data_IF_161320847941
#
_entry.id   IF_161320847941
#
_cell.length_a   1.000
_cell.length_b   1.000
_cell.length_c   1.000
_cell.angle_alpha   90.00
_cell.angle_beta   90.00
_cell.angle_gamma   90.00
#
_symmetry.space_group_name_H-M   'P 1'
#
loop_
_entity.id
_entity.type
_entity.pdbx_description
1 polymer ?
#
# COMPACT_ATOMS: atom_id res chain seq x y z
N UNK A 1 28.44 34.44 -11.31
CA UNK A 1 27.55 33.50 -10.52
C UNK A 1 26.54 33.01 -10.95
N UNK A 2 25.83 32.35 -11.60
CA UNK A 2 24.45 31.96 -12.10
C UNK A 2 23.39 31.95 -10.88
N UNK A 3 22.22 32.98 -11.38
CA UNK A 3 20.82 32.68 -10.42
C UNK A 3 20.52 31.75 -9.78
N UNK A 4 20.18 31.76 -8.83
CA UNK A 4 19.72 30.13 -8.39
C UNK A 4 18.22 30.29 -9.15
N UNK A 5 17.86 28.81 -9.50
CA UNK A 5 16.82 28.30 -10.35
C UNK A 5 17.00 26.70 -10.00
N UNK A 6 14.90 27.16 -10.01
CA UNK A 6 14.59 25.40 -9.49
C UNK A 6 14.57 24.52 -11.21
N UNK A 7 15.35 23.48 -11.17
CA UNK A 7 15.42 22.47 -12.24
C UNK A 7 14.80 21.21 -12.41
N UNK A 8 13.90 20.88 -11.37
CA UNK A 8 13.31 19.61 -10.68
C UNK A 8 12.45 19.95 -9.72
N UNK A 9 11.20 19.69 -9.80
CA UNK A 9 10.16 19.55 -8.66
C UNK A 9 9.15 19.09 -9.16
N UNK A 10 8.97 17.59 -8.20
CA UNK A 10 8.15 16.01 -8.19
C UNK A 10 7.61 16.23 -7.21
N UNK A 11 6.64 15.59 -7.27
CA UNK A 11 5.80 14.58 -6.13
C UNK A 11 5.33 13.25 -6.38
N UNK A 12 5.56 12.78 -5.31
CA UNK A 12 4.43 11.52 -5.52
C UNK A 12 3.23 11.06 -5.89
N UNK A 13 2.30 11.99 -5.66
CA UNK A 13 1.05 12.59 -6.08
C UNK A 13 0.51 12.95 -7.69
N UNK A 14 -0.72 11.69 -7.57
CA UNK A 14 -1.05 11.92 -8.85
C UNK A 14 -2.34 13.17 -9.14
N UNK A 15 -2.49 13.67 -10.32
CA UNK A 15 -3.45 14.70 -10.20
C UNK A 15 -4.84 14.48 -10.69
N UNK A 16 -5.42 15.32 -9.32
CA UNK A 16 -6.57 14.63 -8.87
C UNK A 16 -6.96 13.88 -8.09
N UNK A 17 -6.11 13.48 -7.61
CA UNK A 17 -5.94 12.47 -6.15
C UNK A 17 -6.52 13.19 -5.00
N UNK A 18 -7.41 12.45 -4.63
CA UNK A 18 -8.20 12.52 -3.09
C UNK A 18 -7.11 11.95 -1.93
N UNK A 19 -6.51 12.91 -0.86
CA UNK A 19 -6.05 12.46 0.24
C UNK A 19 -6.64 12.67 1.09
N UNK A 20 -6.14 11.21 2.16
CA UNK A 20 -6.98 11.74 3.51
C UNK A 20 -6.21 12.02 4.83
N UNK A 21 -6.67 12.26 6.10
CA UNK A 21 -5.25 12.22 6.66
C UNK A 21 -4.52 11.26 7.43
N UNK A 22 -3.17 11.07 7.68
CA UNK A 22 -2.21 10.40 7.86
C UNK A 22 -1.61 9.93 6.37
N UNK A 23 -2.32 10.67 5.61
CA UNK A 23 -1.45 10.42 3.95
C UNK A 23 -0.39 10.75 3.79
N UNK A 24 0.77 9.90 3.12
CA UNK A 24 2.03 11.04 2.94
C UNK A 24 2.39 11.10 1.37
N UNK A 25 3.20 12.35 1.58
CA UNK A 25 3.16 13.04 0.34
C UNK A 25 5.15 12.91 0.30
N UNK A 26 5.58 12.38 -0.74
CA UNK A 26 6.98 12.64 -0.92
C UNK A 26 7.29 13.38 -1.86
N UNK A 27 8.01 14.59 -1.90
CA UNK A 27 8.89 15.62 -2.74
C UNK A 27 9.92 15.37 -3.11
N UNK A 28 10.73 15.83 -4.16
CA UNK A 28 12.00 15.77 -4.12
C UNK A 28 12.35 16.89 -5.02
N UNK A 29 13.64 17.66 -4.86
CA UNK A 29 13.90 19.08 -5.99
C UNK A 29 15.52 18.63 -6.58
N UNK A 30 15.49 19.63 -7.44
CA UNK A 30 16.55 19.90 -7.63
C UNK A 30 17.20 21.35 -7.87
N UNK A 31 17.56 22.13 -7.03
CA UNK A 31 17.88 23.87 -7.42
C UNK A 31 19.65 24.34 -7.27
N UNK A 32 19.89 24.83 -8.66
CA UNK A 32 21.03 24.87 -8.98
C UNK A 32 21.77 26.33 -8.71
N UNK A 33 22.87 27.13 -8.65
CA UNK A 33 23.26 28.37 -9.07
C UNK A 33 23.11 28.56 -7.69
N UNK A 34 23.12 27.92 -6.50
CA UNK A 34 23.18 28.07 -4.59
C UNK A 34 24.48 28.01 -4.57
N UNK A 35 25.27 28.58 -3.33
CA UNK A 35 25.88 28.29 -2.62
C UNK A 35 25.47 27.47 -1.87
N UNK A 36 25.20 26.70 -1.63
CA UNK A 36 24.13 25.37 -1.08
C UNK A 36 24.32 25.08 0.69
N UNK A 37 25.22 25.55 1.18
CA UNK A 37 25.71 24.99 2.55
C UNK A 37 25.15 25.08 3.13
N UNK A 38 24.04 26.21 3.71
CA UNK A 38 23.28 26.01 4.68
C UNK A 38 22.24 26.38 4.69
N UNK A 39 21.49 26.25 3.87
CA UNK A 39 19.94 27.08 3.45
C UNK A 39 18.65 25.98 3.72
N UNK A 40 18.30 26.86 4.10
CA UNK A 40 16.65 25.78 5.01
C UNK A 40 15.61 26.41 3.21
N UNK A 41 14.79 25.36 2.91
CA UNK A 41 13.92 25.57 1.81
C UNK A 41 12.68 25.18 2.90
N UNK A 42 11.24 25.85 2.40
CA UNK A 42 10.27 25.57 3.42
C UNK A 42 9.47 24.67 2.18
N UNK A 43 8.78 23.29 2.93
CA UNK A 43 7.97 22.57 2.03
C UNK A 43 6.32 22.84 2.83
N UNK A 44 5.76 23.08 2.11
CA UNK A 44 4.36 23.25 2.55
C UNK A 44 3.10 22.48 1.70
N UNK A 45 1.87 22.03 2.14
CA UNK A 45 1.05 21.31 1.53
C UNK A 45 -0.13 22.99 1.46
N UNK A 46 -0.23 23.57 0.36
CA UNK A 46 -1.41 24.88 0.77
C UNK A 46 -2.30 24.98 -0.57
N UNK A 47 -3.81 25.50 0.50
CA UNK A 47 -4.93 25.92 -0.02
C UNK A 47 -5.05 26.79 -1.56
N UNK A 48 -5.66 26.00 -2.90
CA UNK A 48 -5.35 26.61 -3.46
C UNK A 48 -5.85 28.01 -3.76
N UNK A 49 -6.94 28.41 -3.14
CA UNK A 49 -7.42 29.80 -2.50
C UNK A 49 -6.93 31.00 -1.51
N UNK A 50 -5.30 30.22 -0.94
CA UNK A 50 -4.34 31.49 -0.61
C UNK A 50 -2.69 30.58 -0.48
N UNK A 51 -2.34 30.86 -1.75
CA UNK A 51 -0.94 31.00 -2.04
C UNK A 51 -0.20 31.66 -1.77
N UNK A 52 -0.56 32.97 -1.34
CA UNK A 52 0.33 34.08 -1.13
C UNK A 52 0.85 34.09 0.38
N UNK A 53 0.02 34.00 1.10
CA UNK A 53 -0.15 34.12 2.97
C UNK A 53 1.07 33.34 3.41
N UNK A 54 2.23 33.44 3.99
CA UNK A 54 3.03 32.63 4.63
C UNK A 54 2.59 31.40 5.51
N UNK A 55 1.67 32.13 6.05
CA UNK A 55 0.83 31.22 6.88
C UNK A 55 -0.35 30.20 6.43
N UNK A 56 -0.41 30.51 5.49
CA UNK A 56 -1.48 29.84 4.70
C UNK A 56 -1.09 28.27 3.85
N UNK A 57 -0.90 27.82 5.20
CA UNK A 57 -0.81 26.17 4.94
C UNK A 57 -1.58 24.94 5.81
N UNK A 58 -1.68 23.80 5.63
CA UNK A 58 -2.23 22.94 5.96
C UNK A 58 -1.65 22.05 6.60
N UNK A 59 -0.70 21.54 6.33
CA UNK A 59 0.87 20.43 6.36
C UNK A 59 2.18 21.19 5.70
N UNK A 60 3.02 20.64 6.43
CA UNK A 60 4.72 20.97 6.20
C UNK A 60 5.42 19.81 6.62
N UNK A 61 6.32 19.76 5.71
CA UNK A 61 7.59 19.04 6.00
C UNK A 61 8.43 19.40 7.75
N UNK A 62 8.75 18.28 8.40
CA UNK A 62 9.50 18.56 9.43
C UNK A 62 11.09 17.39 9.12
N UNK A 63 12.02 18.21 9.54
CA UNK A 63 12.15 19.48 9.27
C UNK A 63 12.90 20.15 8.42
N UNK A 64 12.93 21.40 7.97
CA UNK A 64 12.92 22.44 7.00
C UNK A 64 14.26 21.97 6.21
N UNK A 65 14.29 21.10 4.58
CA UNK A 65 15.07 20.46 4.10
C UNK A 65 15.99 21.18 3.78
N UNK A 66 17.51 21.16 3.63
CA UNK A 66 18.46 21.82 2.76
C UNK A 66 17.95 22.08 1.15
N UNK A 67 18.24 23.34 0.36
CA UNK A 67 17.77 24.09 -0.21
C UNK A 67 17.84 23.03 -1.90
N UNK A 68 19.24 22.45 -2.44
CA UNK A 68 20.53 22.56 -2.84
C UNK A 68 19.60 21.37 -3.60
N UNK A 69 20.06 19.99 -3.20
CA UNK A 69 18.75 18.81 -3.48
C UNK A 69 18.30 18.00 -2.28
N UNK A 70 17.18 17.52 -2.75
CA UNK A 70 17.14 16.95 -1.24
C UNK A 70 15.83 16.49 -1.78
N UNK A 71 14.56 15.57 -0.69
CA UNK A 71 13.81 14.99 -0.73
C UNK A 71 12.89 15.35 0.77
N UNK A 72 11.67 15.02 0.68
CA UNK A 72 11.31 15.14 2.06
C UNK A 72 9.34 14.60 2.12
N UNK A 73 9.37 14.39 2.77
CA UNK A 73 7.65 13.64 3.34
C UNK A 73 7.13 14.33 3.90
N UNK A 74 5.84 15.00 3.22
CA UNK A 74 5.00 15.69 4.00
C UNK A 74 3.88 14.57 5.03
N UNK A 75 3.46 14.15 5.79
CA UNK A 75 2.11 14.03 6.59
C UNK A 75 0.89 14.69 6.58
N UNK A 76 0.47 14.24 5.87
CA UNK A 76 -1.31 14.84 6.33
C UNK A 76 -1.13 14.87 7.71
N UNK A 77 -1.61 15.67 8.29
CA UNK A 77 -2.06 15.78 9.55
C UNK A 77 -3.47 15.08 10.14
N UNK A 78 -3.79 15.03 11.39
CA UNK A 78 -5.29 14.69 11.49
C UNK A 78 -6.43 15.76 11.09
N UNK A 79 -5.58 16.88 11.73
CA UNK A 79 -6.59 18.06 11.84
C UNK A 79 -5.48 19.33 11.27
N UNK A 80 -6.41 20.34 10.13
CA UNK A 80 -5.60 21.21 9.38
C UNK A 80 -4.60 21.86 10.25
N UNK A 81 -3.16 22.39 10.17
CA UNK A 81 -2.71 23.08 10.82
C UNK A 81 -3.13 24.78 11.18
N UNK A 82 -4.20 24.89 9.83
CA UNK A 82 -4.26 26.45 9.80
C UNK A 82 -6.24 25.57 9.78
N UNK A 83 -7.30 26.17 11.01
CA UNK A 83 -8.46 26.07 11.05
C UNK A 83 -9.37 27.02 10.32
N UNK A 84 -8.94 27.57 9.26
CA UNK A 84 -9.57 28.51 8.38
C UNK A 84 -8.85 27.59 7.03
N UNK A 85 -8.68 26.80 6.99
CA UNK A 85 -8.30 25.64 5.54
C UNK A 85 -8.85 24.48 6.71
N UNK A 86 -9.99 24.21 6.37
CA UNK A 86 -10.61 22.60 7.50
C UNK A 86 -10.29 21.72 5.79
N UNK A 87 -10.56 20.01 5.90
CA UNK A 87 -10.19 19.48 5.23
C UNK A 87 -11.33 19.06 4.73
N UNK A 88 -12.33 19.59 4.56
CA UNK A 88 -13.55 19.77 3.79
C UNK A 88 -13.41 19.40 2.38
N UNK A 89 -12.77 18.92 1.53
CA UNK A 89 -13.49 18.81 -0.06
C UNK A 89 -12.28 19.97 -0.46
N UNK A 90 -11.07 20.48 0.35
CA UNK A 90 -10.17 20.94 0.36
C UNK A 90 -9.23 21.08 -0.81
N UNK A 91 -9.10 21.88 -2.06
CA UNK A 91 -8.00 21.85 -2.96
C UNK A 91 -7.04 22.53 -2.71
N UNK A 92 -5.68 21.44 -2.62
CA UNK A 92 -4.28 21.89 -2.52
C UNK A 92 -3.23 21.53 -3.42
N UNK A 93 -1.97 22.21 -3.39
CA UNK A 93 -0.95 21.73 -4.10
C UNK A 93 0.62 21.70 -2.78
N UNK A 94 1.19 20.65 -2.91
CA UNK A 94 2.24 21.00 -2.76
C UNK A 94 3.72 22.50 -3.37
N UNK A 95 4.03 23.05 -1.98
CA UNK A 95 4.72 24.25 -2.38
C UNK A 95 6.03 24.11 -2.06
N UNK A 96 7.33 24.01 -2.54
CA UNK A 96 8.61 24.55 -2.13
C UNK A 96 8.80 25.70 -2.48
N UNK A 97 8.99 26.84 -1.59
CA UNK A 97 9.54 27.94 -0.96
C UNK A 97 11.23 27.84 -0.76
N UNK A 98 11.69 28.97 -1.43
CA UNK A 98 13.30 29.37 -1.01
C UNK A 98 13.50 30.32 -0.27
N UNK A 99 14.63 30.38 0.14
CA UNK A 99 14.84 31.79 0.81
C UNK A 99 15.39 32.55 -0.21
N UNK A 100 15.25 32.24 -1.85
CA UNK A 100 15.15 33.23 -2.57
C UNK A 100 13.95 33.78 -3.18
N UNK A 101 12.86 33.70 -2.75
CA UNK A 101 11.91 33.98 -3.25
C UNK A 101 11.54 33.33 -4.97
N UNK A 102 12.36 31.87 -4.88
CA UNK A 102 11.59 31.39 -6.38
C UNK A 102 11.10 30.04 -5.35
N UNK A 103 10.03 29.50 -6.38
CA UNK A 103 8.83 28.42 -6.21
C UNK A 103 8.47 27.71 -7.15
N UNK A 104 7.94 26.57 -6.81
CA UNK A 104 7.56 25.62 -7.40
C UNK A 104 6.65 24.71 -6.64
N UNK A 105 5.77 24.35 -7.67
CA UNK A 105 4.67 23.89 -7.23
C UNK A 105 4.23 22.61 -7.87
N UNK A 106 3.64 21.64 -6.98
CA UNK A 106 3.13 20.11 -7.57
C UNK A 106 2.02 20.46 -8.34
N UNK A 107 1.49 19.25 -8.71
CA UNK A 107 0.00 19.43 -9.27
C UNK A 107 -0.97 19.68 -8.29
N UNK A 108 -2.35 19.77 -8.90
CA UNK A 108 -3.23 19.53 -7.87
C UNK A 108 -4.00 18.76 -6.96
N UNK A 109 -4.14 18.61 -6.53
CA UNK A 109 -4.99 17.13 -4.86
C UNK A 109 -6.25 17.92 -4.13
N UNK A 110 -6.72 17.02 -3.73
CA UNK A 110 -7.83 17.59 -2.82
C UNK A 110 -7.45 16.68 -1.50
N UNK A 111 -7.95 17.37 0.01
CA UNK A 111 -7.76 16.68 1.07
C UNK A 111 -8.99 16.43 1.85
N UNK A 112 -9.83 15.86 2.27
CA UNK A 112 -11.22 14.85 2.41
C UNK A 112 -10.60 14.63 3.70
N UNK A 113 -12.17 15.17 4.80
CA UNK A 113 -12.11 14.73 6.26
C UNK A 113 -12.34 13.50 6.74
N UNK A 114 -12.66 13.19 6.26
CA UNK A 114 -12.74 11.68 6.33
C UNK A 114 -11.45 10.81 6.43
N UNK A 115 -10.80 10.58 6.90
CA UNK A 115 -9.75 9.22 7.37
C UNK A 115 -10.83 8.13 8.69
N UNK A 116 -11.56 7.77 8.68
CA UNK A 116 -12.20 6.93 9.42
C UNK A 116 -10.90 5.72 9.34
N UNK A 117 -10.10 5.41 10.51
CA UNK A 117 -9.51 4.84 10.57
C UNK A 117 -9.52 3.21 10.33
N UNK A 118 -9.53 2.84 9.08
CA UNK A 118 -10.48 1.60 8.74
C UNK A 118 -10.31 0.21 9.79
N UNK A 119 -9.42 0.28 11.03
CA UNK A 119 -9.27 -0.66 12.14
C UNK A 119 -8.44 0.01 12.92
N UNK A 120 -8.72 0.06 14.13
CA UNK A 120 -8.17 0.17 15.44
C UNK A 120 -7.23 -1.18 15.57
N UNK A 121 -5.77 -1.01 16.02
CA UNK A 121 -4.66 -2.25 16.05
C UNK A 121 -5.47 -3.45 16.32
N UNK A 122 -6.57 -3.46 17.49
CA UNK A 122 -6.79 -4.19 18.02
C UNK A 122 -7.96 -5.28 16.93
N UNK A 123 -8.42 -4.39 15.87
CA UNK A 123 -9.22 -4.73 14.60
C UNK A 123 -8.23 -5.69 13.23
N UNK A 124 -6.99 -4.98 13.32
CA UNK A 124 -6.02 -5.34 12.81
C UNK A 124 -6.11 -6.88 12.99
N UNK A 125 -5.21 -6.87 14.30
CA UNK A 125 -5.42 -7.79 14.93
C UNK A 125 -5.99 -9.57 14.81
N UNK A 126 -7.81 -8.52 14.78
CA UNK A 126 -8.90 -9.75 14.57
C UNK A 126 -8.83 -9.91 12.96
N UNK A 127 -8.83 -9.20 12.10
CA UNK A 127 -8.76 -9.51 10.70
C UNK A 127 -7.84 -10.23 10.77
N UNK A 128 -6.11 -10.07 11.03
CA UNK A 128 -5.57 -11.19 10.62
C UNK A 128 -5.63 -12.62 11.42
N UNK A 129 -6.30 -12.95 12.61
CA UNK A 129 -6.28 -13.88 13.51
C UNK A 129 -7.82 -14.82 11.95
N UNK A 130 -8.72 -14.36 11.69
CA UNK A 130 -9.57 -14.67 11.29
C UNK A 130 -9.26 -14.84 9.59
N UNK A 131 -7.83 -14.09 8.80
CA UNK A 131 -7.66 -14.79 7.65
C UNK A 131 -6.65 -16.20 7.99
N UNK A 132 -6.48 -15.97 9.11
CA UNK A 132 -5.40 -17.32 9.66
C UNK A 132 -6.33 -18.30 9.85
N UNK A 133 -7.55 -18.28 10.78
CA UNK A 133 -8.52 -19.01 10.99
C UNK A 133 -9.48 -19.30 9.55
N UNK A 134 -9.51 -18.96 8.68
CA UNK A 134 -10.08 -19.20 7.23
C UNK A 134 -8.99 -19.74 6.51
N UNK A 135 -7.96 -19.70 6.35
CA UNK A 135 -6.87 -20.40 5.59
C UNK A 135 -6.38 -21.62 6.14
N UNK A 136 -6.40 -22.15 7.78
CA UNK A 136 -6.22 -22.90 8.30
C UNK A 136 -8.05 -23.92 8.01
N UNK A 137 -8.74 -23.44 8.18
CA UNK A 137 -10.12 -23.84 7.84
C UNK A 137 -10.08 -24.97 6.09
N UNK A 138 -10.08 -24.06 4.88
CA UNK A 138 -9.42 -24.43 4.07
C UNK A 138 -7.94 -25.69 3.57
N UNK A 139 -7.12 -25.49 4.72
CA UNK A 139 -5.95 -26.48 4.25
C UNK A 139 -6.97 -27.84 5.15
N UNK A 140 -7.47 -27.72 6.10
CA UNK A 140 -7.77 -28.81 6.84
C UNK A 140 -9.23 -29.55 6.05
N UNK A 141 -9.81 -28.70 5.09
CA UNK A 141 -10.72 -28.84 4.18
C UNK A 141 -10.40 -30.02 3.10
N UNK A 142 -9.26 -29.26 2.28
CA UNK A 142 -8.25 -29.99 1.64
C UNK A 142 -7.77 -31.54 2.07
N UNK A 143 -7.37 -31.38 3.24
CA UNK A 143 -6.37 -32.53 3.91
C UNK A 143 -7.65 -33.65 4.04
N UNK A 144 -8.98 -33.25 4.50
CA UNK A 144 -9.92 -34.25 4.53
C UNK A 144 -10.35 -35.00 2.87
N UNK A 145 -10.67 -34.22 1.90
CA UNK A 145 -10.75 -34.30 0.57
C UNK A 145 -9.94 -35.37 0.40
N UNK A 146 -8.63 -34.80 0.48
CA UNK A 146 -7.38 -36.26 0.00
C UNK A 146 -7.62 -36.95 0.47
N UNK A 147 -7.36 -36.94 1.89
CA UNK A 147 -8.05 -38.61 2.52
C UNK A 147 -9.07 -39.34 2.41
N UNK A 148 -10.21 -38.72 1.75
CA UNK A 148 -11.02 -39.55 1.25
C UNK A 148 -11.41 -39.98 -0.02
N UNK A 149 -10.02 -39.63 -0.60
CA UNK A 149 -9.91 -39.77 -2.18
C UNK A 149 -8.68 -41.46 -2.44
N UNK A 150 -7.81 -41.24 -1.10
CA UNK A 150 -7.38 -42.27 -0.98
C UNK A 150 -7.80 -43.09 -0.57
N UNK A 151 -8.49 -42.79 0.32
CA UNK A 151 -9.23 -44.44 1.15
C UNK A 151 -10.10 -44.80 -0.40
N UNK A 152 -10.56 -44.75 -0.77
CA UNK A 152 -11.48 -44.81 -2.17
C UNK A 152 -10.82 -45.55 -2.92
N UNK A 153 -9.45 -45.16 -3.48
CA UNK A 153 -8.50 -46.07 -4.33
C UNK A 153 -7.64 -47.13 -3.57
N UNK A 154 -7.61 -47.41 -2.12
CA UNK A 154 -7.15 -48.27 -1.39
C UNK A 154 -8.52 -48.93 -1.30
N UNK A 155 -9.33 -49.06 -1.76
CA UNK A 155 -10.26 -50.14 -1.36
C UNK A 155 -11.18 -50.52 -2.40
N UNK A 156 -10.78 -49.87 -4.08
CA UNK A 156 -11.11 -50.53 -5.13
C UNK A 156 -9.61 -51.44 -5.73
N UNK A 157 -8.73 -51.11 -4.97
CA UNK A 157 -7.53 -51.69 -5.58
C UNK A 157 -7.36 -53.18 -4.36
N UNK A 158 -7.97 -53.38 -3.30
CA UNK A 158 -8.40 -54.36 -2.88
C UNK A 158 -9.40 -55.53 -2.96
N UNK A 159 -10.54 -54.72 -4.02
CA UNK A 159 -11.32 -55.64 -4.42
C UNK A 159 -10.72 -56.06 -5.84
N UNK A 160 -10.34 -55.26 -6.41
CA UNK A 160 -9.24 -55.69 -8.06
C UNK A 160 -8.77 -57.04 -7.68
N UNK A 161 -7.86 -57.03 -6.51
CA UNK A 161 -6.69 -58.34 -5.76
C UNK A 161 -7.87 -59.10 -5.53
N UNK A 162 -8.71 -59.45 -4.67
CA UNK A 162 -9.46 -60.08 -4.69
C UNK A 162 -9.98 -60.93 -5.94
N UNK A 163 -10.63 -60.00 -6.91
CA UNK A 163 -11.49 -60.73 -7.62
C UNK A 163 -10.60 -61.35 -8.87
N UNK A 164 -9.12 -60.67 -8.89
CA UNK A 164 -7.92 -61.63 -10.05
C UNK A 164 -7.39 -62.95 -9.04
N UNK A 165 -7.63 -63.19 -8.00
CA UNK A 165 -6.90 -64.35 -7.07
C UNK A 165 -8.21 -65.09 -7.58
N UNK A 166 -9.72 -64.95 -7.04
CA UNK A 166 -10.84 -65.99 -7.40
C UNK A 166 -10.74 -66.11 -8.60
N UNK A 167 -10.49 -65.44 -9.87
CA UNK A 167 -10.42 -65.88 -11.02
C UNK A 167 -9.14 -66.93 -11.52
N UNK A 168 -7.66 -66.73 -11.00
CA UNK A 168 -6.69 -67.17 -10.61
C UNK A 168 -7.09 -69.06 -10.57
N UNK A 169 -7.71 -68.88 -8.74
CA UNK A 169 -8.33 -70.17 -8.69
C UNK A 169 -9.35 -70.72 -9.56
N UNK A 170 -10.03 -70.68 -10.21
CA UNK A 170 -11.00 -70.89 -11.00
C UNK A 170 -10.36 -71.20 -12.42
N UNK A 171 -9.65 -70.80 -13.00
CA UNK A 171 -8.91 -71.17 -14.03
C UNK A 171 -8.02 -72.34 -13.80
N UNK A 172 -7.44 -72.67 -12.55
CA UNK A 172 -6.35 -73.40 -11.83
C UNK A 172 -7.40 -74.82 -11.76
N UNK A 173 -8.31 -74.64 -11.34
CA UNK A 173 -9.20 -75.47 -11.35
C UNK A 173 -9.80 -76.43 -12.58
N UNK A 174 -10.29 -75.23 -13.45
CA UNK A 174 -10.75 -75.65 -14.73
C UNK A 174 -9.23 -76.26 -15.57
N UNK A 175 -8.64 -75.68 -15.69
CA UNK A 175 -7.64 -76.93 -16.44
C UNK A 175 -7.34 -78.13 -15.52
N UNK A 176 -7.83 -78.41 -14.17
CA UNK A 176 -7.41 -79.67 -13.56
C UNK A 176 -8.74 -80.47 -13.96
N UNK A 177 -9.59 -79.64 -13.87
CA UNK A 177 -10.78 -80.47 -14.51
C UNK A 177 -10.62 -81.27 -16.06
N UNK A 178 -10.09 -80.68 -16.65
CA UNK A 178 -10.34 -81.12 -17.96
C UNK A 178 -8.67 -81.56 -18.57
N UNK A 179 -8.36 -82.11 -17.70
CA UNK A 179 -6.95 -82.53 -17.77
C UNK A 179 -7.34 -84.13 -17.11
#
# INVERSE_FOLDING_TARGET
>A
MSAPAIQGFHTDIVSGSTLTPNSSITAQWTITGINTGFDTCYLAVRPLNDLRSDTAFVAQADPHPQCGSGSAIIVIPEQSLNSTFPFNNLMVIVRLNTPYHIYADSTLFKINETYTAPWDRSEQLAKEANGIAGSSLQVAKGVAEDSHRNYQVGLAGLVIAALSFVLACVALCYEWYNA
#
